data_IF_892584579568
#
_entry.id   IF_892584579568
#
_cell.length_a   1.000
_cell.length_b   1.000
_cell.length_c   1.000
_cell.angle_alpha   90.00
_cell.angle_beta   90.00
_cell.angle_gamma   90.00
#
_symmetry.space_group_name_H-M   'P 1'
#
loop_
_entity.id
_entity.type
_entity.pdbx_description
1 polymer ?
#
# COMPACT_ATOMS: atom_id res chain seq x y z
N UNK A 1 15.86 20.07 8.90
CA UNK A 1 14.78 19.91 8.64
C UNK A 1 13.78 18.87 8.58
N UNK A 2 13.13 18.19 9.63
CA UNK A 2 12.24 17.10 9.12
C UNK A 2 11.31 17.58 8.10
N UNK A 3 11.79 17.48 7.06
CA UNK A 3 9.94 17.42 5.74
C UNK A 3 9.75 16.08 5.76
N UNK A 4 8.31 15.92 5.76
CA UNK A 4 6.93 15.40 5.60
C UNK A 4 6.57 15.34 4.61
N UNK A 5 7.01 13.82 4.04
CA UNK A 5 6.88 13.53 2.39
C UNK A 5 5.05 13.35 2.66
N UNK A 6 4.63 13.33 1.77
CA UNK A 6 2.91 12.58 1.26
C UNK A 6 2.98 12.57 0.43
N UNK A 7 1.89 11.36 0.45
CA UNK A 7 1.70 11.11 -1.17
C UNK A 7 0.18 10.73 -1.25
N UNK A 8 -0.36 10.64 -2.05
CA UNK A 8 -2.04 10.34 -2.35
C UNK A 8 -1.86 9.43 -3.45
N UNK A 9 -2.85 8.07 -3.60
CA UNK A 9 -3.04 7.54 -4.97
C UNK A 9 -4.48 7.24 -4.38
N UNK A 10 -4.92 6.85 -5.77
CA UNK A 10 -6.34 6.67 -6.09
C UNK A 10 -6.71 6.08 -7.46
N UNK A 11 -7.70 5.09 -8.07
CA UNK A 11 -7.89 4.69 -9.20
C UNK A 11 -8.49 3.18 -9.16
N UNK A 12 -8.58 3.13 -10.49
CA UNK A 12 -9.32 1.84 -10.35
C UNK A 12 -7.58 0.86 -10.88
N UNK A 13 -8.03 -0.55 -9.91
CA UNK A 13 -7.43 -1.64 -9.87
C UNK A 13 -7.97 -2.60 -10.55
N UNK A 14 -6.89 -3.63 -11.59
CA UNK A 14 -7.50 -4.98 -11.74
C UNK A 14 -6.93 -6.23 -11.06
N UNK A 15 -8.11 -6.55 -10.31
CA UNK A 15 -8.09 -7.36 -9.15
C UNK A 15 -9.32 -8.22 -8.90
N UNK A 16 -9.14 -9.20 -8.56
CA UNK A 16 -10.39 -10.21 -8.91
C UNK A 16 -11.26 -10.32 -7.03
N UNK A 17 -10.93 -9.31 -5.74
CA UNK A 17 -11.23 -9.15 -5.70
C UNK A 17 -11.43 -7.94 -4.24
N UNK A 18 -11.82 -7.60 -3.40
CA UNK A 18 -11.29 -6.05 -2.73
C UNK A 18 -10.26 -6.33 -2.23
N UNK A 19 -10.26 -7.63 -1.42
CA UNK A 19 -8.72 -7.93 -0.90
C UNK A 19 -7.09 -7.98 -1.68
N UNK A 20 -7.55 -8.88 -2.38
CA UNK A 20 -6.40 -8.54 -3.58
C UNK A 20 -6.16 -7.04 -4.27
N UNK A 21 -7.26 -6.06 -4.16
CA UNK A 21 -7.11 -4.76 -4.57
C UNK A 21 -6.54 -4.06 -3.36
N UNK A 22 -6.73 -4.53 -2.49
CA UNK A 22 -5.93 -4.04 -1.43
C UNK A 22 -4.31 -4.33 -1.02
N UNK A 23 -4.20 -5.45 -1.57
CA UNK A 23 -2.52 -5.85 -1.47
C UNK A 23 -2.03 -5.22 -2.54
N UNK A 24 -2.21 -4.81 -4.10
CA UNK A 24 -1.86 -4.42 -5.32
C UNK A 24 -1.96 -2.59 -4.55
N UNK A 25 -2.63 -2.04 -3.83
CA UNK A 25 -2.81 -0.60 -3.49
C UNK A 25 -1.30 -0.69 -2.53
N UNK A 26 -1.24 -1.38 -1.71
CA UNK A 26 0.14 -1.77 -0.83
C UNK A 26 0.92 -1.82 -1.43
N UNK A 27 1.40 -2.80 -2.68
CA UNK A 27 2.56 -2.56 -4.19
C UNK A 27 2.70 -1.36 -4.36
N UNK A 28 1.60 -0.31 -4.63
CA UNK A 28 1.97 0.57 -5.40
C UNK A 28 2.31 2.06 -4.41
N UNK A 29 2.39 1.60 -3.04
CA UNK A 29 2.67 2.45 -1.76
C UNK A 29 4.25 2.52 -1.94
N UNK A 30 4.64 1.03 -2.42
CA UNK A 30 6.46 1.14 -2.39
C UNK A 30 6.63 1.32 -3.49
N UNK A 31 6.08 0.89 -4.69
CA UNK A 31 6.67 1.37 -5.82
C UNK A 31 7.02 3.56 -5.62
N UNK A 32 5.95 4.08 -5.18
CA UNK A 32 5.70 5.69 -5.41
C UNK A 32 6.57 5.83 -4.19
N UNK A 33 6.98 5.26 -2.80
CA UNK A 33 8.37 5.83 -2.23
C UNK A 33 9.46 5.59 -2.12
N UNK A 34 9.48 4.66 -3.32
CA UNK A 34 10.79 4.31 -4.20
C UNK A 34 11.01 5.48 -5.33
N UNK A 35 10.18 5.71 -6.02
CA UNK A 35 10.24 6.82 -6.73
C UNK A 35 10.42 8.07 -6.21
N UNK A 36 9.55 8.60 -5.03
CA UNK A 36 10.09 9.40 -4.46
C UNK A 36 11.68 9.93 -4.24
N UNK A 37 12.57 8.88 -4.12
CA UNK A 37 13.91 8.80 -3.57
C UNK A 37 14.00 9.75 -2.31
N UNK A 38 13.51 9.21 -1.32
CA UNK A 38 13.44 9.98 -0.23
C UNK A 38 14.19 9.18 0.91
N UNK A 39 15.32 10.20 0.83
CA UNK A 39 16.81 9.37 1.57
C UNK A 39 16.69 9.76 3.04
N UNK A 40 15.58 9.40 3.77
CA UNK A 40 15.67 9.48 5.23
C UNK A 40 15.81 8.12 5.43
N UNK A 41 16.56 7.80 7.08
CA UNK A 41 16.33 6.84 7.63
C UNK A 41 15.09 5.99 8.69
N UNK A 42 14.06 7.65 8.41
CA UNK A 42 12.87 6.69 8.51
C UNK A 42 12.05 5.62 8.17
N UNK A 43 11.84 4.88 9.09
CA UNK A 43 10.83 3.89 9.13
C UNK A 43 9.18 4.03 8.07
N UNK A 44 9.13 3.52 7.07
CA UNK A 44 7.57 3.32 6.36
C UNK A 44 6.97 2.73 6.66
N UNK A 45 6.04 3.39 7.49
CA UNK A 45 4.81 2.72 8.47
C UNK A 45 3.53 2.65 7.10
N UNK A 46 2.86 1.84 7.24
CA UNK A 46 2.08 1.31 6.03
C UNK A 46 0.84 0.76 7.04
N UNK A 47 -0.43 2.21 7.19
CA UNK A 47 -1.07 1.11 8.01
C UNK A 47 -2.51 0.56 7.06
N UNK A 48 -3.20 -0.59 7.43
CA UNK A 48 -3.87 -1.01 6.38
C UNK A 48 -5.13 -1.07 7.19
N UNK A 49 -6.35 -1.03 6.81
CA UNK A 49 -7.63 -1.03 7.30
C UNK A 49 -8.32 -2.52 7.36
N UNK A 50 -8.00 -3.13 6.97
CA UNK A 50 -8.24 -4.60 6.84
C UNK A 50 -7.51 -5.52 7.73
N UNK A 51 -7.64 -6.43 8.51
CA UNK A 51 -7.35 -7.27 9.27
C UNK A 51 -6.75 -8.85 8.53
N UNK A 52 -7.50 -8.94 7.78
CA UNK A 52 -7.13 -9.75 6.70
C UNK A 52 -6.15 -9.45 5.67
N UNK A 53 -5.62 -8.47 5.33
CA UNK A 53 -4.71 -8.14 4.20
C UNK A 53 -3.89 -7.64 4.99
N UNK A 54 -4.07 -7.40 6.37
CA UNK A 54 -2.50 -7.17 7.51
C UNK A 54 -1.97 -8.68 7.52
N UNK A 55 -2.85 -9.15 8.20
CA UNK A 55 -2.38 -10.74 8.10
C UNK A 55 -1.71 -11.49 7.27
N UNK A 56 -1.50 -10.95 5.86
CA UNK A 56 -1.12 -11.53 4.73
C UNK A 56 0.14 -10.67 4.78
N UNK A 57 0.17 -9.39 5.12
CA UNK A 57 1.43 -8.54 5.01
C UNK A 57 2.27 -9.55 5.77
N UNK A 58 2.17 -9.43 7.31
CA UNK A 58 2.87 -9.67 8.40
C UNK A 58 3.24 -11.35 8.55
N UNK A 59 2.54 -11.80 8.04
CA UNK A 59 2.52 -13.53 7.90
C UNK A 59 2.31 -14.07 6.40
N UNK A 60 3.74 -15.14 6.20
CA UNK A 60 3.74 -15.52 4.66
C UNK A 60 2.58 -16.53 4.47
N UNK A 61 2.75 -17.38 6.00
CA UNK A 61 1.57 -19.21 5.54
C UNK A 61 0.27 -18.96 5.36
N UNK A 62 -0.32 -16.85 5.20
CA UNK A 62 -1.43 -16.87 5.12
C UNK A 62 -1.98 -16.47 3.83
N UNK A 63 -1.16 -15.69 3.16
CA UNK A 63 -0.85 -15.53 2.06
C UNK A 63 -1.90 -16.25 0.87
N UNK A 64 -2.62 -16.05 -0.04
CA UNK A 64 -3.46 -16.02 -1.17
C UNK A 64 -2.37 -17.06 -2.14
N UNK A 65 -2.55 -18.15 -2.69
CA UNK A 65 -1.89 -18.46 -3.57
C UNK A 65 -1.64 -18.05 -4.67
N UNK A 66 -2.84 -17.57 -5.10
CA UNK A 66 -3.11 -16.83 -7.07
C UNK A 66 -2.54 -15.57 -6.91
N UNK A 67 -2.11 -14.83 -5.65
CA UNK A 67 -1.53 -13.58 -5.43
C UNK A 67 0.20 -13.55 -5.22
N UNK A 68 0.45 -14.88 -5.42
CA UNK A 68 2.34 -14.98 -5.33
C UNK A 68 3.09 -14.19 -5.60
N UNK A 69 2.88 -13.90 -6.56
CA UNK A 69 3.41 -12.76 -8.12
C UNK A 69 3.70 -11.19 -7.03
N UNK A 70 2.64 -10.60 -6.74
CA UNK A 70 2.35 -9.50 -5.71
C UNK A 70 3.10 -9.55 -4.38
N UNK A 71 2.90 -10.43 -3.77
CA UNK A 71 4.25 -10.71 -2.65
C UNK A 71 5.46 -10.71 -2.41
N UNK A 72 5.83 -11.76 -4.32
CA UNK A 72 7.57 -11.54 -4.57
C UNK A 72 7.98 -9.93 -4.60
N UNK A 73 7.16 -9.22 -5.27
CA UNK A 73 7.15 -8.21 -6.05
C UNK A 73 7.18 -7.03 -4.23
N UNK A 74 6.14 -7.16 -3.86
CA UNK A 74 6.53 -6.40 -2.49
C UNK A 74 7.17 -6.75 -1.50
N UNK A 75 8.01 -7.98 -1.40
CA UNK A 75 9.21 -8.53 -0.41
C UNK A 75 10.31 -7.70 -0.95
N UNK A 76 10.36 -8.14 -2.56
CA UNK A 76 11.74 -7.12 -3.28
C UNK A 76 11.57 -5.55 -2.92
N UNK A 77 10.40 -4.99 -2.82
CA UNK A 77 10.46 -3.77 -2.42
C UNK A 77 10.54 -3.31 -1.16
N UNK A 78 10.45 -4.24 -0.08
CA UNK A 78 10.73 -3.78 1.34
C UNK A 78 12.21 -4.39 1.48
N UNK A 79 12.72 -4.55 0.75
CA UNK A 79 14.49 -5.04 0.50
C UNK A 79 15.36 -3.74 0.55
N UNK A 80 14.28 -3.15 -0.45
CA UNK A 80 14.91 -1.84 -1.02
C UNK A 80 14.74 -0.51 -0.39
N UNK A 81 13.40 -0.26 0.14
CA UNK A 81 12.87 0.13 1.09
C UNK A 81 13.83 0.58 2.66
N UNK A 82 14.26 -0.80 3.08
CA UNK A 82 14.70 -0.75 4.25
C UNK A 82 13.84 -1.37 5.48
N UNK A 83 13.51 -0.18 5.71
CA UNK A 83 12.42 -0.46 7.12
C UNK A 83 10.82 -0.10 7.05
N UNK A 84 10.55 -1.03 7.01
CA UNK A 84 9.25 -1.08 6.64
C UNK A 84 8.29 -1.87 7.60
N UNK A 85 7.51 -1.29 8.53
CA UNK A 85 6.09 -0.96 9.22
C UNK A 85 4.85 -1.25 9.15
N UNK A 86 4.01 -2.42 9.25
CA UNK A 86 2.46 -2.76 8.71
C UNK A 86 1.80 -2.58 10.04
N UNK A 87 1.30 -1.47 9.94
CA UNK A 87 0.16 -1.51 11.37
C UNK A 87 -1.69 -1.32 10.78
N UNK A 88 -2.12 -2.80 11.86
CA UNK A 88 -3.65 -2.13 11.97
C UNK A 88 -4.48 -1.63 12.14
N UNK A 89 -5.53 -0.42 11.52
CA UNK A 89 -6.17 0.72 11.98
C UNK A 89 -7.75 0.19 11.94
N UNK A 90 -8.11 0.67 12.89
CA UNK A 90 -9.90 0.61 12.69
C UNK A 90 -10.44 1.61 11.23
N UNK A 91 -11.67 0.89 11.00
CA UNK A 91 -11.75 1.36 9.65
C UNK A 91 -12.24 2.85 9.88
N UNK A 92 -12.72 3.45 11.06
CA UNK A 92 -12.81 4.93 11.49
C UNK A 92 -11.65 5.92 10.95
N UNK A 93 -10.60 5.22 10.82
CA UNK A 93 -9.36 5.87 11.03
C UNK A 93 -8.46 5.96 9.72
N UNK A 94 -9.71 5.16 8.26
CA UNK A 94 -9.34 5.00 7.30
C UNK A 94 -10.00 5.85 5.97
N UNK A 95 -10.80 6.65 6.57
CA UNK A 95 -12.08 7.47 5.96
C UNK A 95 -11.41 7.85 4.87
N UNK A 96 -10.30 8.45 4.87
CA UNK A 96 -9.55 9.07 3.59
C UNK A 96 -8.95 8.01 2.73
N UNK A 97 -8.64 6.73 2.77
CA UNK A 97 -8.16 6.13 2.30
C UNK A 97 -9.58 5.58 1.41
N UNK A 98 -10.85 5.09 2.68
CA UNK A 98 -11.92 4.98 1.52
C UNK A 98 -12.82 5.28 0.69
N UNK A 99 -12.15 6.94 0.73
CA UNK A 99 -12.37 8.24 0.05
C UNK A 99 -12.13 8.04 -1.35
N UNK A 100 -10.55 7.98 -1.16
CA UNK A 100 -10.03 7.84 -2.49
C UNK A 100 -10.26 6.85 -3.25
N UNK A 101 -10.68 5.35 -2.57
CA UNK A 101 -11.29 4.09 -3.17
C UNK A 101 -12.51 4.93 -4.06
N UNK A 102 -13.28 5.06 -3.56
CA UNK A 102 -15.13 5.56 -4.20
C UNK A 102 -14.60 6.58 -5.60
N UNK A 103 -13.79 7.84 -4.96
CA UNK A 103 -13.07 8.96 -5.79
C UNK A 103 -12.06 8.06 -7.23
N UNK A 104 -11.81 6.41 -7.00
CA UNK A 104 -10.86 6.47 -7.71
C UNK A 104 -11.58 5.31 -8.47
N UNK A 105 -12.70 4.53 -8.36
CA UNK A 105 -13.71 3.34 -8.99
C UNK A 105 -13.56 3.55 -10.31
N UNK A 106 -14.35 5.13 -10.89
CA UNK A 106 -14.76 5.28 -11.96
C UNK A 106 -13.37 6.03 -12.79
N UNK A 107 -12.44 5.93 -12.65
CA UNK A 107 -11.28 6.24 -13.26
C UNK A 107 -10.19 5.23 -13.58
N UNK A 108 -10.26 5.54 -15.36
CA UNK A 108 -9.15 4.59 -16.01
C UNK A 108 -7.63 4.56 -15.75
N UNK A 109 -7.15 5.43 -15.22
CA UNK A 109 -5.91 5.22 -14.83
C UNK A 109 -5.87 5.67 -13.27
N UNK A 110 -4.95 5.17 -12.85
CA UNK A 110 -4.14 5.73 -11.42
C UNK A 110 -3.46 6.75 -11.07
N UNK A 111 -4.03 7.36 -10.16
CA UNK A 111 -4.00 8.77 -9.95
C UNK A 111 -2.76 8.49 -8.78
N UNK A 112 -1.74 8.98 -9.04
CA UNK A 112 -0.43 9.05 -8.01
C UNK A 112 -0.09 11.11 -8.30
N UNK A 113 0.10 10.97 -6.55
CA UNK A 113 0.55 12.45 -6.24
C UNK A 113 1.06 12.65 -5.03
N UNK A 114 2.72 13.04 -5.11
CA UNK A 114 2.93 13.64 -3.69
C UNK A 114 3.82 14.93 -3.49
N UNK A 115 4.26 14.83 -2.49
CA UNK A 115 5.21 16.85 -2.09
C UNK A 115 5.21 16.71 -0.67
#
# INVERSE_FOLDING_TARGET
MEGVARAILSGAIIANDAEEAKIVAVKIVFEVYLAMEWKSNVALIIEVGSSLVFSWCVNKAMRPWLSQSEFIEMEIAMLKVGNVVFSLVDKKCNDLAFSLVMAGVNRTQLFKAWW
#
